data_IF_908673980100
#
_entry.id   IF_908673980100
#
_cell.length_a   1.000
_cell.length_b   1.000
_cell.length_c   1.000
_cell.angle_alpha   90.00
_cell.angle_beta   90.00
_cell.angle_gamma   90.00
#
_symmetry.space_group_name_H-M   'P 1'
#
loop_
_entity.id
_entity.type
_entity.pdbx_description
1 polymer ?
#
# COMPACT_ATOMS: atom_id res chain seq x y z
N UNK A 1 -9.79 9.08 -27.19
CA UNK A 1 -8.57 8.65 -26.37
C UNK A 1 -9.44 9.71 -25.36
N UNK A 2 -9.94 8.82 -23.67
CA UNK A 2 -10.82 9.31 -22.55
C UNK A 2 -9.69 10.94 -22.04
N UNK A 3 -10.07 11.59 -21.92
CA UNK A 3 -9.62 12.86 -21.45
C UNK A 3 -9.27 12.34 -19.93
N UNK A 4 -8.06 12.36 -19.36
CA UNK A 4 -7.49 12.59 -18.06
C UNK A 4 -8.76 13.43 -16.93
N UNK A 5 -9.36 12.84 -16.29
CA UNK A 5 -10.41 13.62 -15.12
C UNK A 5 -9.10 14.57 -14.23
N UNK A 6 -9.87 16.28 -14.07
CA UNK A 6 -9.34 16.81 -13.21
C UNK A 6 -8.45 16.23 -11.70
N UNK A 7 -9.25 15.12 -11.40
CA UNK A 7 -8.58 14.64 -9.59
C UNK A 7 -7.38 14.10 -9.83
N UNK A 8 -7.91 13.12 -11.05
CA UNK A 8 -7.05 12.12 -11.29
C UNK A 8 -5.50 12.62 -11.72
N UNK A 9 -5.99 13.49 -12.96
CA UNK A 9 -5.00 14.83 -13.40
C UNK A 9 -3.88 15.34 -12.13
N UNK A 10 -4.24 16.01 -11.11
CA UNK A 10 -3.69 16.40 -10.12
C UNK A 10 -2.86 15.39 -9.22
N UNK A 11 -3.89 14.67 -8.74
CA UNK A 11 -2.85 13.60 -8.04
C UNK A 11 -1.77 12.81 -8.93
N UNK A 12 -1.48 12.87 -10.53
CA UNK A 12 -0.50 12.66 -11.10
C UNK A 12 0.43 13.10 -10.84
N UNK A 13 0.24 14.40 -11.29
CA UNK A 13 1.09 15.71 -11.38
C UNK A 13 1.54 15.96 -9.72
N UNK A 14 0.66 15.74 -8.57
CA UNK A 14 1.48 15.85 -7.20
C UNK A 14 2.17 14.24 -6.83
N UNK A 15 2.31 13.08 -7.64
CA UNK A 15 2.82 12.11 -7.55
C UNK A 15 4.36 12.25 -8.29
N UNK A 16 4.12 13.11 -9.48
CA UNK A 16 5.56 13.07 -10.34
C UNK A 16 6.29 14.30 -9.17
N UNK A 17 5.54 15.25 -8.68
CA UNK A 17 6.30 16.57 -8.09
C UNK A 17 7.17 15.73 -6.90
N UNK A 18 6.37 14.94 -6.42
CA UNK A 18 7.40 13.62 -5.25
C UNK A 18 7.99 13.18 -5.48
N UNK A 19 8.44 12.43 -6.48
CA UNK A 19 9.22 12.00 -6.82
C UNK A 19 10.13 12.32 -7.67
N UNK A 20 10.43 13.37 -8.21
CA UNK A 20 11.32 14.54 -8.76
C UNK A 20 11.86 15.10 -7.51
N UNK A 21 10.96 15.27 -6.48
CA UNK A 21 11.67 15.70 -5.16
C UNK A 21 12.20 14.89 -4.33
N UNK A 22 12.14 13.75 -4.44
CA UNK A 22 13.00 12.19 -3.97
C UNK A 22 14.07 12.23 -4.64
N UNK A 23 13.85 12.30 -5.94
CA UNK A 23 15.40 12.08 -6.84
C UNK A 23 16.20 13.03 -6.46
N UNK A 24 16.08 14.76 -6.17
CA UNK A 24 16.98 15.76 -5.82
C UNK A 24 17.28 15.39 -4.35
N UNK A 25 16.66 14.72 -3.30
CA UNK A 25 16.79 15.06 -2.04
C UNK A 25 16.49 13.81 -1.09
N UNK A 26 16.96 12.53 -1.88
CA UNK A 26 16.27 11.26 -1.25
C UNK A 26 16.76 11.03 0.16
N UNK A 27 17.27 11.06 0.77
CA UNK A 27 17.81 10.99 2.63
C UNK A 27 16.71 11.65 3.30
N UNK A 28 16.96 12.58 2.91
CA UNK A 28 15.59 13.59 3.89
C UNK A 28 13.94 13.75 3.14
N UNK A 29 13.98 13.23 1.76
CA UNK A 29 12.35 13.04 1.48
C UNK A 29 11.82 11.57 2.20
N UNK A 30 12.83 10.28 1.77
CA UNK A 30 12.52 8.98 2.33
C UNK A 30 11.87 9.50 4.26
N UNK A 31 13.03 9.99 4.76
CA UNK A 31 13.11 10.41 6.31
C UNK A 31 12.07 10.92 6.85
N UNK A 32 11.57 11.98 6.20
CA UNK A 32 10.05 12.65 6.68
C UNK A 32 8.68 12.35 5.61
N UNK A 33 9.13 11.30 4.69
CA UNK A 33 7.94 11.45 4.35
C UNK A 33 7.26 9.90 3.73
N UNK A 34 7.94 9.05 3.62
CA UNK A 34 7.89 7.26 3.75
C UNK A 34 7.41 6.92 4.85
N UNK A 35 6.30 6.15 5.16
CA UNK A 35 5.80 5.64 6.65
C UNK A 35 6.32 4.65 7.68
N UNK A 36 6.98 5.06 8.28
CA UNK A 36 7.65 4.40 9.48
C UNK A 36 7.14 3.76 9.90
N UNK A 37 7.41 2.81 10.94
CA UNK A 37 6.99 1.83 12.06
C UNK A 37 6.80 3.07 13.20
N UNK A 38 5.46 3.16 14.25
CA UNK A 38 5.14 4.15 15.16
C UNK A 38 6.06 4.14 16.04
N UNK A 39 7.06 3.44 16.29
CA UNK A 39 7.51 3.13 17.36
C UNK A 39 9.17 3.60 17.19
N UNK A 40 9.35 3.82 15.57
CA UNK A 40 10.44 4.48 15.09
C UNK A 40 10.87 5.67 15.56
N UNK A 41 12.14 6.12 15.62
CA UNK A 41 11.95 7.60 15.76
C UNK A 41 11.85 8.51 14.90
N UNK A 42 11.45 7.76 14.00
CA UNK A 42 11.89 8.39 12.53
C UNK A 42 10.48 8.95 12.17
N UNK A 43 9.41 8.15 12.86
CA UNK A 43 8.09 8.47 12.71
C UNK A 43 7.27 9.72 12.73
N UNK A 44 6.52 9.92 11.98
CA UNK A 44 5.55 11.45 12.23
C UNK A 44 4.49 11.22 11.27
N UNK A 45 3.73 11.87 12.50
CA UNK A 45 1.61 11.76 11.95
C UNK A 45 1.22 12.22 11.11
N UNK A 46 2.46 12.69 9.88
CA UNK A 46 1.79 13.13 8.55
C UNK A 46 1.93 11.85 7.36
N UNK A 47 2.55 10.74 8.11
CA UNK A 47 3.70 9.72 6.80
C UNK A 47 2.27 9.29 6.55
N UNK A 48 1.39 8.52 7.42
CA UNK A 48 0.60 8.13 6.97
C UNK A 48 -0.61 8.26 5.55
N UNK A 49 -0.03 9.80 5.54
CA UNK A 49 -0.63 10.61 4.15
C UNK A 49 0.25 11.11 2.84
N UNK A 50 1.75 11.02 3.55
CA UNK A 50 2.95 11.63 2.40
C UNK A 50 3.04 10.52 1.60
N UNK A 51 3.17 9.30 2.12
CA UNK A 51 3.76 7.67 1.87
C UNK A 51 3.22 7.79 0.40
N UNK A 52 1.97 8.00 0.33
CA UNK A 52 1.33 7.75 -0.46
C UNK A 52 1.45 8.41 -2.01
N UNK A 53 1.95 9.35 -1.83
CA UNK A 53 2.78 9.95 -3.25
C UNK A 53 4.00 9.86 -3.29
N UNK A 54 5.25 8.91 -2.34
CA UNK A 54 5.94 8.41 -2.81
C UNK A 54 6.73 7.49 -3.41
N UNK A 55 7.44 7.55 -4.52
CA UNK A 55 8.01 5.98 -5.21
C UNK A 55 9.20 5.45 -4.99
N UNK A 56 9.09 4.42 -5.12
CA UNK A 56 10.48 3.69 -4.86
C UNK A 56 11.49 3.81 -6.30
N UNK A 57 11.21 3.94 -7.15
CA UNK A 57 11.65 4.06 -8.46
C UNK A 57 10.68 4.42 -9.90
N UNK A 58 11.53 4.25 -10.73
CA UNK A 58 10.77 4.68 -12.12
C UNK A 58 9.57 3.78 -12.49
N UNK A 59 9.94 2.34 -12.60
CA UNK A 59 8.74 1.29 -12.77
C UNK A 59 7.40 1.66 -12.10
N UNK A 60 8.07 1.67 -10.95
CA UNK A 60 6.96 1.92 -9.67
C UNK A 60 5.80 2.92 -9.41
N UNK A 61 6.36 4.47 -9.75
CA UNK A 61 5.90 5.56 -10.07
C UNK A 61 5.31 4.80 -12.02
N UNK A 62 5.25 4.65 -12.90
CA UNK A 62 5.15 4.49 -14.24
C UNK A 62 3.82 3.79 -14.22
N UNK A 63 3.96 2.62 -13.41
CA UNK A 63 2.49 1.31 -13.19
C UNK A 63 1.79 2.12 -12.29
N UNK A 64 1.89 2.71 -10.95
CA UNK A 64 0.70 3.45 -10.29
C UNK A 64 0.16 4.07 -11.24
N UNK A 65 0.91 5.40 -12.05
CA UNK A 65 0.29 6.38 -12.48
C UNK A 65 -0.58 5.77 -13.82
N UNK A 66 0.21 4.69 -14.42
CA UNK A 66 -0.84 4.34 -15.49
C UNK A 66 -1.78 3.85 -15.28
N UNK A 67 -2.23 2.86 -13.90
CA UNK A 67 -3.26 2.39 -12.89
C UNK A 67 -3.87 3.06 -12.68
N UNK A 68 -3.66 4.22 -12.16
CA UNK A 68 -4.81 5.62 -11.63
C UNK A 68 -5.52 6.08 -12.88
N UNK A 69 -4.53 6.37 -13.93
CA UNK A 69 -5.03 7.05 -15.29
C UNK A 69 -6.35 6.08 -15.70
N UNK A 70 -5.83 4.41 -15.64
CA UNK A 70 -6.98 3.73 -16.63
C UNK A 70 -7.95 3.56 -15.87
N UNK A 71 -8.12 3.16 -14.38
CA UNK A 71 -9.37 2.93 -13.29
C UNK A 71 -9.67 4.24 -12.62
N UNK A 72 -9.15 5.16 -12.06
CA UNK A 72 -9.14 6.16 -11.62
C UNK A 72 -10.11 7.34 -12.44
N UNK A 73 -9.66 7.39 -13.81
CA UNK A 73 -10.51 8.50 -14.51
C UNK A 73 -12.09 7.67 -14.64
N UNK A 74 -12.42 6.73 -14.60
CA UNK A 74 -13.72 6.09 -14.99
C UNK A 74 -14.39 5.89 -13.86
N UNK A 75 -13.83 5.57 -12.75
CA UNK A 75 -14.37 6.34 -11.12
C UNK A 75 -14.74 8.04 -11.07
N UNK A 76 -14.13 8.83 -11.44
CA UNK A 76 -13.88 10.20 -10.83
C UNK A 76 -15.34 10.25 -12.08
N UNK A 77 -15.27 10.10 -12.93
CA UNK A 77 -16.55 10.40 -13.97
C UNK A 77 -17.60 9.97 -13.43
N UNK A 78 -17.99 8.92 -12.70
CA UNK A 78 -19.37 8.47 -12.32
C UNK A 78 -19.12 9.19 -10.67
N UNK A 79 -18.23 9.39 -9.76
CA UNK A 79 -18.83 9.66 -8.71
C UNK A 79 -18.72 11.58 -8.30
N UNK A 80 -17.77 12.03 -9.54
CA UNK A 80 -17.89 13.18 -9.12
C UNK A 80 -16.40 12.80 -8.52
N UNK A 81 -15.45 14.42 -8.52
CA UNK A 81 -14.04 14.78 -7.93
C UNK A 81 -13.85 14.82 -6.38
N UNK A 82 -15.13 15.46 -5.55
CA UNK A 82 -15.19 15.39 -4.24
C UNK A 82 -15.40 13.56 -3.50
N UNK A 83 -16.12 12.93 -4.56
CA UNK A 83 -16.42 11.62 -3.87
C UNK A 83 -15.57 10.74 -4.02
N UNK A 84 -14.68 10.92 -5.29
CA UNK A 84 -13.45 10.05 -5.88
C UNK A 84 -12.12 10.58 -4.67
N UNK A 85 -11.84 11.83 -4.51
CA UNK A 85 -10.68 12.22 -3.65
C UNK A 85 -11.02 10.91 -2.31
N UNK A 86 -12.06 11.28 -1.47
CA UNK A 86 -12.29 10.71 -0.29
C UNK A 86 -11.93 8.79 -0.66
N UNK A 87 -12.90 8.75 -1.68
CA UNK A 87 -12.33 7.14 -1.50
C UNK A 87 -10.73 7.09 -1.79
N UNK A 88 -9.77 7.68 -2.80
CA UNK A 88 -8.56 7.33 -2.91
C UNK A 88 -8.05 7.51 -1.50
N UNK A 89 -7.84 8.62 -1.10
CA UNK A 89 -7.41 9.18 0.24
C UNK A 89 -7.91 7.90 1.69
N UNK A 90 -9.07 7.41 1.30
CA UNK A 90 -9.34 6.62 2.86
C UNK A 90 -8.79 5.24 2.17
N UNK A 91 -8.74 4.67 0.89
CA UNK A 91 -8.08 3.26 0.66
C UNK A 91 -6.52 3.44 1.17
N UNK A 92 -6.28 4.77 1.17
CA UNK A 92 -4.37 4.98 1.44
C UNK A 92 -4.47 4.88 2.76
N UNK A 93 -5.21 5.43 3.51
CA UNK A 93 -5.32 4.88 5.10
C UNK A 93 -5.44 4.38 5.77
N UNK A 94 -6.27 3.02 5.03
CA UNK A 94 -6.73 1.87 5.19
C UNK A 94 -5.71 0.86 4.53
N UNK A 95 -5.03 0.76 3.74
CA UNK A 95 -3.53 0.28 3.17
C UNK A 95 -2.74 0.61 4.31
N UNK A 96 -2.67 1.73 4.93
CA UNK A 96 -1.47 2.16 5.89
C UNK A 96 -1.80 1.34 7.09
N UNK A 97 -2.96 1.74 7.64
CA UNK A 97 -3.66 1.10 8.90
C UNK A 97 -3.32 -0.32 8.91
N UNK A 98 -3.62 -1.17 7.78
CA UNK A 98 -3.26 -2.66 7.48
C UNK A 98 -1.88 -3.12 7.69
N UNK A 99 -1.35 -2.41 6.53
CA UNK A 99 0.33 -2.40 6.54
C UNK A 99 0.76 -2.24 8.07
N UNK A 100 0.70 -1.28 8.87
CA UNK A 100 1.44 -0.99 10.03
C UNK A 100 0.59 -1.86 11.14
N UNK A 101 -0.54 -2.39 11.18
CA UNK A 101 -0.62 -3.62 12.23
C UNK A 101 -0.08 -4.86 11.86
N UNK A 102 0.17 -5.02 10.59
CA UNK A 102 1.13 -6.74 10.33
C UNK A 102 1.86 -6.39 10.90
N UNK A 103 2.84 -5.02 10.73
CA UNK A 103 4.29 -4.64 11.59
C UNK A 103 4.24 -4.41 12.62
N UNK A 104 2.88 -4.31 13.40
CA UNK A 104 3.49 -4.41 14.63
C UNK A 104 2.82 -5.94 15.20
N UNK A 105 2.29 -6.71 14.74
CA UNK A 105 1.68 -7.90 15.37
C UNK A 105 3.27 -9.00 15.05
N UNK A 106 4.35 -8.63 14.11
CA UNK A 106 5.87 -9.62 13.61
C UNK A 106 6.86 -8.63 14.40
N UNK A 107 6.60 -7.43 14.66
CA UNK A 107 7.31 -6.77 15.26
C UNK A 107 7.02 -7.43 17.28
N UNK A 108 6.09 -7.52 17.51
CA UNK A 108 5.86 -7.83 19.02
C UNK A 108 6.10 -9.39 19.06
N UNK A 109 5.68 -10.18 18.09
CA UNK A 109 5.99 -11.46 18.10
C UNK A 109 7.88 -11.80 18.21
N UNK A 110 8.62 -10.93 17.30
CA UNK A 110 10.18 -11.35 17.96
C UNK A 110 10.51 -10.89 19.26
N UNK A 111 10.17 -9.42 19.60
CA UNK A 111 10.23 -8.87 20.65
C UNK A 111 10.01 -9.49 21.40
N UNK A 112 8.82 -10.25 22.00
CA UNK A 112 8.55 -11.49 22.81
C UNK A 112 9.07 -12.29 22.64
N UNK A 113 9.87 -12.81 21.52
CA UNK A 113 11.18 -14.27 21.78
C UNK A 113 12.34 -13.51 22.34
N UNK A 114 12.94 -12.49 22.01
CA UNK A 114 13.38 -11.83 22.54
C UNK A 114 13.79 -11.60 23.88
N UNK A 115 12.74 -10.96 24.51
CA UNK A 115 12.86 -10.46 26.14
C UNK A 115 12.54 -12.28 26.83
N UNK A 116 11.64 -13.22 26.39
CA UNK A 116 12.03 -13.77 27.15
C UNK A 116 12.89 -15.18 27.05
N UNK A 117 14.19 -14.39 26.37
CA UNK A 117 15.77 -15.06 26.24
C UNK A 117 16.24 -13.95 26.74
N UNK A 118 15.83 -13.01 27.56
CA UNK A 118 16.56 -12.32 28.66
C UNK A 118 17.42 -10.97 27.98
N UNK A 119 16.60 -10.49 26.79
CA UNK A 119 17.15 -9.46 26.21
C UNK A 119 16.71 -8.31 27.02
N UNK A 120 16.97 -7.00 26.93
CA UNK A 120 16.55 -5.83 27.51
C UNK A 120 15.35 -5.31 26.13
N UNK A 121 14.19 -4.85 26.22
CA UNK A 121 13.43 -3.74 25.21
C UNK A 121 14.17 -2.34 24.87
N UNK A 122 14.89 -2.12 25.46
CA UNK A 122 15.85 -0.50 25.82
C UNK A 122 17.02 -0.71 24.63
N UNK A 123 17.50 -2.22 25.61
CA UNK A 123 18.51 -2.47 24.04
C UNK A 123 18.58 -2.93 23.07
N UNK A 124 17.24 -3.32 22.77
CA UNK A 124 16.57 -3.92 21.35
C UNK A 124 16.55 -2.74 20.62
N UNK A 125 15.79 -1.79 21.26
CA UNK A 125 15.10 -0.62 20.28
C UNK A 125 16.13 0.26 20.48
N UNK A 126 16.80 0.36 21.24
CA UNK A 126 18.36 1.18 21.23
C UNK A 126 19.07 0.90 19.43
N UNK A 127 19.56 -0.35 19.27
CA UNK A 127 20.15 -0.85 18.39
C UNK A 127 19.68 -0.68 17.18
N UNK A 128 18.04 -1.13 17.32
CA UNK A 128 16.93 -0.71 15.49
C UNK A 128 17.08 0.81 15.92
N UNK A 129 16.81 1.51 16.37
CA UNK A 129 17.10 3.21 16.05
C UNK A 129 18.56 3.33 15.59
N UNK A 130 19.46 2.60 16.00
CA UNK A 130 21.20 2.79 15.24
C UNK A 130 20.82 2.40 14.30
N UNK A 131 20.50 1.34 13.46
CA UNK A 131 19.96 0.61 12.24
C UNK A 131 20.70 -0.69 12.68
N UNK A 132 21.49 -0.95 13.81
CA UNK A 132 22.13 -2.53 14.31
C UNK A 132 21.47 -3.38 14.45
N UNK A 133 21.97 -4.55 14.17
CA UNK A 133 21.11 -5.66 14.55
C UNK A 133 22.58 -6.78 15.49
N UNK A 134 21.33 -7.29 16.67
CA UNK A 134 22.70 -8.37 17.45
C UNK A 134 22.34 -9.55 16.61
N UNK A 135 23.68 -10.01 16.34
CA UNK A 135 23.61 -11.32 15.50
C UNK A 135 23.21 -12.34 16.40
N UNK A 136 23.38 -12.40 17.58
CA UNK A 136 22.60 -13.55 18.77
C UNK A 136 20.74 -13.33 18.27
N UNK A 137 20.08 -12.70 17.97
CA UNK A 137 19.00 -12.56 17.42
C UNK A 137 18.36 -13.73 16.09
N UNK A 138 19.30 -13.78 15.44
CA UNK A 138 19.25 -15.10 14.38
C UNK A 138 19.61 -16.28 14.68
N UNK A 139 19.96 -16.74 15.97
CA UNK A 139 20.13 -17.86 16.99
C UNK A 139 18.61 -18.16 17.39
N UNK A 140 18.06 -17.19 18.06
CA UNK A 140 16.75 -17.45 18.61
C UNK A 140 15.43 -17.34 18.01
N UNK A 141 16.07 -16.60 16.27
CA UNK A 141 14.48 -16.02 16.37
C UNK A 141 14.66 -17.59 14.40
N UNK A 142 13.42 -17.99 14.42
CA UNK A 142 13.49 -18.72 12.77
C UNK A 142 13.97 -17.59 11.99
N UNK A 143 14.59 -18.00 10.26
CA UNK A 143 14.75 -16.87 9.90
C UNK A 143 13.61 -16.05 9.41
N UNK A 144 11.98 -16.29 9.11
CA UNK A 144 11.28 -15.70 8.89
C UNK A 144 10.75 -14.89 9.78
N UNK A 145 10.86 -15.05 10.93
CA UNK A 145 10.30 -14.68 12.12
C UNK A 145 11.80 -12.93 12.66
N UNK A 146 13.28 -13.66 12.49
CA UNK A 146 14.06 -12.29 12.21
C UNK A 146 13.51 -11.03 10.71
N UNK A 147 13.68 -11.94 9.84
CA UNK A 147 13.32 -10.80 8.71
C UNK A 147 12.04 -10.03 8.53
N UNK A 148 10.97 -10.43 9.23
CA UNK A 148 9.49 -9.84 9.70
C UNK A 148 9.93 -8.77 10.58
N UNK A 149 10.58 -9.37 11.96
CA UNK A 149 11.15 -8.61 12.95
C UNK A 149 11.75 -7.12 12.33
N UNK A 150 13.01 -7.30 12.28
CA UNK A 150 13.55 -6.42 11.17
C UNK A 150 13.01 -5.70 10.61
N UNK A 151 12.64 -6.30 9.83
CA UNK A 151 11.70 -5.19 8.61
C UNK A 151 11.12 -4.51 8.78
N UNK A 152 10.45 -5.00 10.23
CA UNK A 152 9.02 -3.86 10.51
C UNK A 152 9.50 -2.89 11.26
N UNK A 153 10.40 -3.22 12.02
CA UNK A 153 10.78 -1.82 12.59
C UNK A 153 11.68 -0.82 11.52
N UNK A 154 12.32 -1.47 10.78
CA UNK A 154 13.49 -0.72 9.85
C UNK A 154 13.17 0.01 8.88
N UNK A 155 12.06 -0.89 8.19
CA UNK A 155 11.54 -0.83 6.80
C UNK A 155 10.78 0.00 6.93
N UNK A 156 10.58 0.68 5.41
CA UNK A 156 9.48 1.97 5.36
C UNK A 156 8.78 1.51 3.58
N UNK A 157 7.34 2.18 4.18
CA UNK A 157 6.48 1.84 2.76
C UNK A 157 6.23 3.28 2.48
N UNK A 158 6.34 3.10 0.98
CA UNK A 158 6.22 4.34 -0.38
C UNK A 158 5.05 3.95 -1.48
N UNK A 159 4.39 4.73 -2.06
CA UNK A 159 3.76 3.79 -3.07
C UNK A 159 2.10 4.60 -2.58
N UNK A 160 1.60 4.63 -4.46
CA UNK A 160 -0.08 4.94 -4.20
C UNK A 160 -0.55 3.58 -4.34
N UNK A 161 0.11 2.69 -4.83
CA UNK A 161 -0.26 1.57 -4.91
C UNK A 161 -1.46 0.84 -3.99
N UNK A 162 -1.18 1.28 -2.75
CA UNK A 162 -2.56 0.99 -1.58
C UNK A 162 -3.51 1.61 -2.07
N UNK A 163 -3.91 2.27 -2.14
CA UNK A 163 -4.87 3.38 -2.67
C UNK A 163 -5.65 3.30 -4.29
N UNK A 164 -4.45 2.74 -5.24
CA UNK A 164 -5.00 2.29 -6.71
C UNK A 164 -5.66 1.19 -6.35
N UNK A 165 -4.77 -0.34 -5.45
CA UNK A 165 -5.58 -1.36 -4.79
C UNK A 165 -7.17 -1.23 -4.21
N UNK A 166 -7.38 -0.26 -3.73
CA UNK A 166 -8.88 0.33 -3.87
C UNK A 166 -9.44 0.42 -4.93
N UNK A 167 -9.14 1.75 -5.71
CA UNK A 167 -9.61 1.71 -7.36
C UNK A 167 -9.77 0.77 -7.96
N UNK A 168 -8.73 -0.22 -8.16
CA UNK A 168 -8.94 -0.97 -9.02
C UNK A 168 -10.20 -2.23 -8.32
N UNK A 169 -10.04 -2.51 -7.07
CA UNK A 169 -11.68 -3.30 -6.31
C UNK A 169 -12.90 -2.36 -6.64
N UNK A 170 -12.82 -1.04 -6.76
CA UNK A 170 -14.01 -0.62 -6.94
C UNK A 170 -14.57 -0.72 -8.54
N UNK A 171 -13.68 -0.53 -9.20
CA UNK A 171 -13.65 -0.49 -10.41
C UNK A 171 -14.47 -1.70 -10.97
N UNK A 172 -13.66 -3.46 -10.47
CA UNK A 172 -14.32 -4.59 -10.52
C UNK A 172 -15.14 -4.36 -10.43
N UNK A 173 -15.77 -3.96 -8.68
CA UNK A 173 -17.37 -3.87 -8.37
C UNK A 173 -18.14 -3.20 -8.98
N UNK A 174 -17.70 -1.99 -10.34
CA UNK A 174 -18.60 -1.63 -10.61
C UNK A 174 -18.67 -2.04 -12.06
N UNK A 175 -17.65 -2.08 -12.85
CA UNK A 175 -17.54 -2.74 -14.40
C UNK A 175 -16.97 -4.33 -14.34
N UNK A 176 -18.04 -5.18 -13.64
CA UNK A 176 -17.40 -6.11 -13.39
C UNK A 176 -17.28 -7.47 -14.72
N UNK A 177 -17.94 -6.49 -15.91
CA UNK A 177 -17.70 -7.52 -17.19
C UNK A 177 -16.70 -6.58 -17.92
N UNK A 178 -16.03 -5.43 -17.60
CA UNK A 178 -14.62 -4.88 -18.25
C UNK A 178 -14.01 -5.89 -18.99
N UNK A 179 -13.39 -5.57 -20.11
CA UNK A 179 -12.14 -6.45 -20.31
C UNK A 179 -10.99 -5.71 -19.70
N UNK A 180 -10.22 -6.56 -19.13
CA UNK A 180 -8.63 -5.68 -18.84
C UNK A 180 -7.76 -6.55 -19.58
N UNK A 181 -7.15 -5.48 -20.51
CA UNK A 181 -6.36 -5.88 -21.15
C UNK A 181 -5.00 -5.84 -20.46
N UNK A 182 -3.88 -7.04 -20.17
CA UNK A 182 -2.85 -6.93 -19.67
C UNK A 182 -1.60 -6.41 -20.51
N UNK A 183 -0.68 -5.43 -21.01
CA UNK A 183 0.12 -5.01 -21.63
C UNK A 183 1.23 -6.03 -21.66
N UNK A 184 1.28 -7.30 -21.43
CA UNK A 184 2.17 -8.11 -21.94
C UNK A 184 1.47 -9.81 -22.25
N UNK A 185 -0.32 -9.53 -22.13
CA UNK A 185 -1.16 -10.95 -22.07
C UNK A 185 -2.33 -10.87 -23.24
N UNK A 186 -2.04 -11.47 -24.39
CA UNK A 186 -2.84 -10.44 -25.68
C UNK A 186 -4.72 -11.13 -25.18
N UNK A 187 -5.01 -11.70 -24.22
CA UNK A 187 -5.96 -12.32 -23.81
C UNK A 187 -6.72 -10.94 -22.75
N UNK A 188 -7.79 -10.36 -23.37
CA UNK A 188 -8.35 -9.46 -22.34
C UNK A 188 -9.14 -10.44 -21.08
N UNK A 189 -8.82 -10.33 -19.78
CA UNK A 189 -9.44 -10.88 -18.82
C UNK A 189 -10.68 -10.20 -18.05
N UNK A 190 -12.00 -10.32 -18.00
CA UNK A 190 -13.05 -9.46 -17.42
C UNK A 190 -12.50 -9.04 -15.83
N UNK A 191 -13.01 -7.98 -15.11
CA UNK A 191 -12.42 -7.57 -13.95
C UNK A 191 -12.71 -8.50 -13.40
N UNK A 192 -13.79 -9.02 -13.12
CA UNK A 192 -14.80 -9.62 -12.33
C UNK A 192 -13.37 -10.73 -11.58
N UNK A 193 -12.96 -11.73 -12.52
CA UNK A 193 -12.07 -12.27 -12.44
C UNK A 193 -10.81 -12.03 -11.61
N UNK A 194 -9.85 -11.19 -12.74
CA UNK A 194 -8.64 -9.98 -12.77
C UNK A 194 -8.32 -9.92 -11.74
N UNK A 195 -9.42 -9.07 -10.60
CA UNK A 195 -9.15 -8.29 -9.43
C UNK A 195 -8.97 -9.38 -8.32
N UNK A 196 -9.91 -10.40 -7.95
CA UNK A 196 -10.08 -10.84 -7.09
C UNK A 196 -8.51 -11.99 -7.16
N UNK A 197 -8.49 -12.36 -8.49
CA UNK A 197 -7.06 -13.29 -8.90
C UNK A 197 -5.91 -12.40 -8.40
N UNK A 198 -5.40 -10.86 -8.72
CA UNK A 198 -4.87 -10.17 -8.01
C UNK A 198 -4.37 -10.14 -6.80
N UNK A 199 -5.43 -9.74 -5.79
CA UNK A 199 -5.77 -9.59 -4.17
C UNK A 199 -5.53 -10.90 -3.95
N UNK A 200 -5.92 -12.31 -4.17
CA UNK A 200 -5.05 -13.09 -3.84
C UNK A 200 -4.15 -13.51 -3.97
N UNK A 201 -3.70 -13.36 -5.36
CA UNK A 201 -1.56 -13.33 -4.85
C UNK A 201 -0.77 -12.37 -4.14
N UNK A 202 -1.61 -11.55 -4.21
CA UNK A 202 -0.72 -10.51 -2.93
C UNK A 202 -0.99 -11.00 -2.03
N UNK A 203 -1.87 -11.59 -1.40
CA UNK A 203 -2.23 -11.97 -0.37
C UNK A 203 -1.47 -13.13 0.34
N UNK A 204 -1.24 -14.21 -0.83
CA UNK A 204 -0.57 -15.61 -1.11
C UNK A 204 1.09 -15.18 -0.95
N UNK A 205 1.42 -14.31 -1.23
CA UNK A 205 2.88 -13.65 -1.29
C UNK A 205 3.07 -12.71 0.56
N UNK A 206 2.20 -12.71 0.84
CA UNK A 206 1.89 -11.63 2.09
C UNK A 206 2.54 -12.33 2.72
N UNK A 207 1.43 -13.60 2.89
CA UNK A 207 2.33 -14.99 3.98
C UNK A 207 2.89 -15.71 3.76
N UNK A 208 3.23 -16.09 2.95
CA UNK A 208 4.33 -17.06 2.55
C UNK A 208 5.58 -16.04 2.34
N UNK A 209 5.80 -14.72 2.85
CA UNK A 209 6.99 -13.99 3.26
C UNK A 209 7.83 -13.65 1.69
N UNK A 210 7.36 -13.60 0.40
CA UNK A 210 7.71 -13.94 -1.00
C UNK A 210 7.37 -12.46 -1.54
N UNK A 211 8.83 -12.23 -2.02
CA UNK A 211 8.28 -10.76 -2.75
C UNK A 211 9.28 -11.37 -4.15
N UNK A 212 7.89 -10.56 -5.16
CA UNK A 212 8.28 -10.58 -6.59
C UNK A 212 9.12 -9.64 -7.39
N UNK A 213 8.86 -8.16 -6.22
CA UNK A 213 9.95 -7.24 -6.98
C UNK A 213 10.45 -6.25 -5.77
N UNK A 214 11.21 -7.51 -4.78
CA UNK A 214 12.23 -7.04 -3.54
C UNK A 214 11.93 -5.78 -2.87
N UNK A 215 10.79 -6.67 -2.19
CA UNK A 215 10.71 -5.23 -0.91
C UNK A 215 9.84 -5.97 0.33
N UNK A 216 10.11 -7.25 0.17
CA UNK A 216 9.61 -8.17 1.67
C UNK A 216 7.55 -8.13 1.72
N UNK A 217 8.00 -9.44 2.05
CA UNK A 217 5.91 -10.26 2.23
C UNK A 217 4.89 -8.71 2.53
N UNK A 218 5.69 -8.06 3.49
CA UNK A 218 4.54 -7.19 4.17
C UNK A 218 4.17 -5.58 3.25
N UNK A 219 4.73 -5.69 1.79
CA UNK A 219 4.40 -4.60 1.05
C UNK A 219 2.84 -5.23 0.53
N UNK A 220 3.17 -6.81 0.73
CA UNK A 220 1.49 -6.76 -0.13
C UNK A 220 0.28 -6.64 0.74
N UNK A 221 0.26 -6.85 2.31
CA UNK A 221 -0.37 -6.23 2.93
C UNK A 221 -0.83 -5.09 3.44
N UNK A 222 0.06 -4.09 2.56
CA UNK A 222 -0.25 -2.62 2.09
C UNK A 222 -1.59 -2.74 0.68
N UNK A 223 -1.22 -3.57 -0.11
CA UNK A 223 -2.05 -3.60 -1.21
C UNK A 223 -3.36 -4.14 -1.02
N UNK A 224 -3.55 -5.39 0.20
CA UNK A 224 -4.88 -6.30 0.75
C UNK A 224 -5.54 -5.26 1.29
N UNK A 225 -4.68 -4.03 2.41
CA UNK A 225 -5.24 -3.09 2.94
C UNK A 225 -6.30 -2.22 2.21
N UNK A 226 -5.76 -1.69 1.01
CA UNK A 226 -6.13 -0.98 0.33
C UNK A 226 -7.46 -1.69 -0.63
N UNK A 227 -7.33 -2.80 -1.33
CA UNK A 227 -8.09 -3.36 -1.88
C UNK A 227 -9.53 -3.71 -0.46
N UNK A 228 -9.35 -3.82 0.86
CA UNK A 228 -10.39 -4.40 1.30
C UNK A 228 -11.27 -3.15 2.06
N UNK A 229 -10.54 -2.18 2.05
CA UNK A 229 -10.93 -0.46 2.29
C UNK A 229 -11.83 -0.14 0.98
N UNK A 230 -11.15 -0.79 0.08
CA UNK A 230 -11.94 0.37 -1.20
C UNK A 230 -13.31 -0.70 -1.55
N UNK A 231 -13.60 -2.40 -1.07
CA UNK A 231 -14.43 -2.77 -1.16
C UNK A 231 -15.39 -2.32 0.13
N UNK A 232 -15.20 -2.38 0.90
CA UNK A 232 -15.84 -2.28 2.09
C UNK A 232 -16.43 -0.69 1.81
N UNK A 233 -15.78 0.71 1.68
CA UNK A 233 -16.57 1.66 0.98
C UNK A 233 -17.21 1.47 -0.14
N UNK A 234 -17.39 0.64 -1.23
CA UNK A 234 -18.13 0.84 -2.44
C UNK A 234 -19.37 0.00 -2.01
N UNK A 235 -19.29 -1.00 -1.35
CA UNK A 235 -20.34 -1.92 -1.10
C UNK A 235 -21.16 -1.71 0.26
N UNK A 236 -20.57 -0.46 1.00
CA UNK A 236 -21.45 0.34 1.65
C UNK A 236 -22.26 1.53 1.10
N UNK A 237 -21.67 2.01 0.20
CA UNK A 237 -22.52 3.56 -1.02
C UNK A 237 -23.22 2.76 -1.74
N UNK A 238 -23.06 1.17 -2.25
CA UNK A 238 -24.04 0.29 -3.24
C UNK A 238 -25.64 0.34 -2.69
N UNK A 239 -25.39 -0.41 -0.92
CA UNK A 239 -26.17 -0.82 -0.01
C UNK A 239 -26.87 0.44 -0.18
N UNK A 240 -26.58 1.37 0.70
CA UNK A 240 -27.22 2.56 1.16
C UNK A 240 -27.22 4.08 0.20
N UNK A 241 -27.55 3.90 -1.34
CA UNK A 241 -27.92 4.50 -1.65
C UNK A 241 -29.48 4.24 -2.40
N UNK A 242 -30.03 4.49 -1.16
CA UNK A 242 -31.88 4.54 -1.79
C UNK A 242 -32.85 5.25 -2.17
N UNK A 243 -31.64 5.87 -3.08
CA UNK A 243 -32.56 6.78 -4.10
C UNK A 243 -32.03 7.32 -5.45
N UNK A 244 -33.12 7.76 -6.52
CA UNK A 244 -33.24 7.71 -7.77
C UNK A 244 -32.00 8.10 -8.00
N UNK A 245 -30.47 7.94 -7.98
CA UNK A 245 -29.57 7.75 -8.85
C UNK A 245 -28.91 6.38 -9.17
N UNK A 246 -29.78 5.55 -8.83
CA UNK A 246 -29.31 4.07 -9.03
C UNK A 246 -28.01 3.21 -10.53
N UNK A 247 -27.17 2.98 -9.88
CA UNK A 247 -26.16 2.61 -11.27
C UNK A 247 -26.85 1.48 -11.62
N UNK A 248 -27.81 1.97 -12.97
CA UNK A 248 -28.54 0.74 -13.58
C UNK A 248 -27.44 0.41 -15.00
#
# INVERSE_FOLDING_TARGET
MRNVTETVKQLIIINILFFIGTLLVSGPAYKYLALFFPENQDFKAWQPITYMFMHGGFMHILFNMFALYSFGSALELFWGSKKFLFFYISCGLGSALVHTGVNYYHFQEGLNTLLSNGFSKVEILQLLNEGKIDTRWQELLTVTEFQNFTSAYLGTAVGASGAIYGIIVAFAFMFPNAELGLMFIPIPIKAKYFVPGLVLVDLYLGISGKSIFGGGGVAHFAHVGGALFGFLIVWYWKKNQFNSNRWN
#
